data_IF_879765986544
#
_entry.id   IF_879765986544
#
_cell.length_a   1.000
_cell.length_b   1.000
_cell.length_c   1.000
_cell.angle_alpha   90.00
_cell.angle_beta   90.00
_cell.angle_gamma   90.00
#
_symmetry.space_group_name_H-M   'P 1'
#
loop_
_entity.id
_entity.type
_entity.pdbx_description
1 polymer ?
#
# COMPACT_ATOMS: atom_id res chain seq x y z
N UNK A 1 7.74 10.20 20.68
CA UNK A 1 7.13 10.47 19.27
C UNK A 1 8.56 10.80 19.05
N UNK A 2 9.52 10.05 18.45
CA UNK A 2 10.54 10.74 17.33
C UNK A 2 10.46 11.02 15.92
N UNK A 3 11.39 11.84 16.18
CA UNK A 3 11.20 12.41 14.44
C UNK A 3 11.41 12.08 13.60
N UNK A 4 12.13 10.69 13.38
CA UNK A 4 11.96 9.61 12.33
C UNK A 4 10.65 8.75 12.08
N UNK A 5 9.74 9.04 12.95
CA UNK A 5 8.57 7.93 12.95
C UNK A 5 7.65 9.20 12.19
N UNK A 6 7.63 10.14 12.60
CA UNK A 6 6.99 11.40 11.91
C UNK A 6 7.03 11.05 10.11
N UNK A 7 8.40 11.42 10.06
CA UNK A 7 8.90 11.64 8.22
C UNK A 7 8.70 10.18 7.93
N UNK A 8 8.66 8.81 8.25
CA UNK A 8 7.98 7.38 7.72
C UNK A 8 6.39 7.77 7.77
N UNK A 9 5.72 8.39 8.41
CA UNK A 9 4.71 8.23 8.37
C UNK A 9 4.06 8.93 6.99
N UNK A 10 4.67 10.29 6.76
CA UNK A 10 4.54 11.35 5.79
C UNK A 10 5.16 10.81 4.90
N UNK A 11 5.46 10.02 4.45
CA UNK A 11 6.37 9.08 3.41
C UNK A 11 5.45 8.01 2.69
N UNK A 12 4.93 7.39 3.94
CA UNK A 12 3.42 6.28 3.06
C UNK A 12 2.21 6.85 3.07
N UNK A 13 2.57 8.31 3.56
CA UNK A 13 1.13 8.89 3.26
C UNK A 13 0.90 9.39 1.65
N UNK A 14 2.54 9.61 1.13
CA UNK A 14 2.56 10.53 -0.28
C UNK A 14 2.47 9.08 -1.27
N UNK A 15 3.24 7.71 -0.49
CA UNK A 15 3.37 6.65 -1.32
C UNK A 15 1.59 6.42 -1.74
N UNK A 16 1.04 6.10 -0.23
CA UNK A 16 -0.38 5.86 -0.68
C UNK A 16 -1.15 6.72 -1.55
N UNK A 17 -1.30 7.80 -1.59
CA UNK A 17 -1.56 8.83 -2.09
C UNK A 17 -1.83 9.10 -3.87
N UNK A 18 -0.20 8.40 -4.05
CA UNK A 18 0.39 8.41 -5.31
C UNK A 18 -0.19 7.18 -5.84
N UNK A 19 -0.25 6.21 -5.26
CA UNK A 19 -0.72 4.37 -5.91
C UNK A 19 -2.41 5.20 -6.32
N UNK A 20 -2.85 5.46 -5.20
CA UNK A 20 -4.38 5.56 -5.42
C UNK A 20 -4.46 6.85 -6.82
N UNK A 21 -4.02 7.58 -6.78
CA UNK A 21 -4.36 8.26 -8.17
C UNK A 21 -4.05 7.31 -9.34
N UNK A 22 -3.07 6.75 -8.99
CA UNK A 22 -2.78 5.71 -10.71
C UNK A 22 -3.99 4.90 -10.62
N UNK A 23 -4.39 4.32 -9.57
CA UNK A 23 -5.67 2.77 -9.57
C UNK A 23 -6.76 3.37 -10.05
N UNK A 24 -6.82 4.45 -8.96
CA UNK A 24 -8.39 5.51 -9.41
C UNK A 24 -8.83 5.70 -11.50
N UNK A 25 -7.88 5.31 -12.33
CA UNK A 25 -8.08 5.30 -13.64
C UNK A 25 -8.82 3.97 -14.06
N UNK A 26 -8.69 2.74 -13.28
CA UNK A 26 -8.91 1.35 -13.57
C UNK A 26 -10.18 0.74 -12.58
N UNK A 27 -10.72 0.14 -13.50
CA UNK A 27 -11.87 -0.81 -13.09
C UNK A 27 -12.03 -2.19 -12.97
N UNK A 28 -11.01 -2.44 -12.87
CA UNK A 28 -10.03 -4.02 -12.92
C UNK A 28 -8.56 -4.39 -12.57
N UNK A 29 -8.90 -5.30 -11.73
CA UNK A 29 -7.05 -5.51 -11.67
C UNK A 29 -6.11 -5.52 -12.32
N UNK A 30 -7.34 -6.51 -13.75
CA UNK A 30 -6.54 -7.31 -15.09
C UNK A 30 -5.82 -6.50 -15.82
N UNK A 31 -6.33 -4.84 -16.22
CA UNK A 31 -5.98 -4.15 -16.50
C UNK A 31 -5.03 -3.05 -15.81
N UNK A 32 -4.79 -2.95 -14.46
CA UNK A 32 -4.48 -2.43 -13.67
C UNK A 32 -3.08 -3.16 -14.05
N UNK A 33 -2.49 -4.26 -13.31
CA UNK A 33 -1.50 -5.47 -13.86
C UNK A 33 -1.29 -5.29 -14.96
N UNK A 34 -2.07 -5.29 -16.19
CA UNK A 34 -1.48 -4.92 -17.42
C UNK A 34 -0.75 -4.09 -17.78
N UNK A 35 -1.02 -2.77 -17.54
CA UNK A 35 -0.62 -1.37 -17.48
C UNK A 35 0.54 -1.31 -16.90
N UNK A 36 0.75 -2.09 -15.91
CA UNK A 36 1.64 -1.48 -14.62
C UNK A 36 3.12 -2.36 -14.17
N UNK A 37 2.37 -3.80 -14.35
CA UNK A 37 3.18 -4.63 -13.78
C UNK A 37 4.83 -3.82 -14.31
N UNK A 38 5.15 -4.57 -15.65
CA UNK A 38 6.75 -4.07 -16.35
C UNK A 38 7.07 -3.11 -15.51
N UNK A 39 6.27 -1.57 -15.17
CA UNK A 39 6.87 -0.26 -14.58
C UNK A 39 7.24 -0.61 -13.18
N UNK A 40 6.47 -1.00 -12.03
CA UNK A 40 6.47 -1.28 -10.81
C UNK A 40 7.71 -2.38 -10.77
N UNK A 41 8.14 -3.44 -11.50
CA UNK A 41 9.62 -3.96 -11.38
C UNK A 41 10.44 -3.21 -11.31
N UNK A 42 10.15 -2.19 -12.42
CA UNK A 42 11.26 -1.31 -13.15
C UNK A 42 11.89 -0.55 -11.22
N UNK A 43 11.02 0.20 -11.25
CA UNK A 43 11.07 0.99 -9.67
C UNK A 43 11.13 0.32 -8.38
N UNK A 44 11.62 -0.81 -8.96
CA UNK A 44 11.86 -2.12 -7.29
C UNK A 44 10.46 -2.49 -6.57
N UNK A 45 9.45 -2.45 -7.10
CA UNK A 45 8.49 -2.05 -6.59
C UNK A 45 7.65 -3.97 -7.27
N UNK A 46 7.46 -5.00 -6.59
CA UNK A 46 6.62 -5.86 -6.25
C UNK A 46 5.40 -5.62 -6.30
N UNK A 47 4.68 -6.15 -7.69
CA UNK A 47 3.37 -6.39 -7.95
C UNK A 47 2.65 -7.98 -7.33
N UNK A 48 1.66 -8.44 -6.95
CA UNK A 48 1.36 -9.56 -6.91
C UNK A 48 -0.15 -9.55 -6.72
N UNK A 49 -0.41 -10.50 -7.77
CA UNK A 49 -2.23 -10.59 -7.27
C UNK A 49 -2.79 -11.54 -6.37
N UNK A 50 -3.16 -11.17 -4.94
CA UNK A 50 -3.91 -11.81 -4.16
C UNK A 50 -5.56 -12.36 -4.01
N UNK A 51 -5.98 -12.55 -5.45
CA UNK A 51 -7.25 -12.67 -6.12
C UNK A 51 -8.50 -11.32 -5.43
N UNK A 52 -8.42 -10.94 -4.09
CA UNK A 52 -9.36 -10.43 -3.58
C UNK A 52 -8.72 -8.80 -3.73
N UNK A 53 -7.26 -8.61 -3.84
CA UNK A 53 -6.23 -7.22 -3.86
C UNK A 53 -5.30 -7.79 -4.42
N UNK A 54 -4.67 -6.58 -5.13
CA UNK A 54 -3.41 -6.88 -5.41
C UNK A 54 -2.40 -6.51 -4.61
N UNK A 55 -0.78 -6.64 -4.30
CA UNK A 55 -0.32 -6.04 -3.09
C UNK A 55 1.17 -5.23 -4.10
N UNK A 56 1.09 -4.54 -3.36
CA UNK A 56 2.80 -3.39 -3.58
C UNK A 56 3.45 -3.65 -2.67
N UNK A 57 4.53 -4.51 -3.01
CA UNK A 57 5.55 -5.01 -2.30
C UNK A 57 7.01 -3.85 -2.11
N UNK A 58 7.45 -2.63 -1.13
CA UNK A 58 8.62 -2.30 -1.33
C UNK A 58 9.55 -1.93 -0.30
N UNK A 59 11.04 -3.10 -0.82
CA UNK A 59 11.95 -2.66 0.02
C UNK A 59 12.48 -1.23 -0.12
N UNK A 60 12.75 -1.03 1.69
CA UNK A 60 13.46 0.66 1.71
C UNK A 60 14.74 -0.05 2.01
N UNK A 61 15.18 -0.96 2.96
CA UNK A 61 16.70 -1.26 3.42
C UNK A 61 16.38 -2.48 3.95
N UNK A 62 17.49 -2.89 4.00
CA UNK A 62 17.39 -4.75 4.22
C UNK A 62 16.41 -5.25 5.34
N UNK A 63 16.51 -4.29 6.19
CA UNK A 63 14.89 -4.71 7.34
C UNK A 63 13.87 -4.31 7.32
N UNK A 64 13.63 -3.35 6.41
CA UNK A 64 12.49 -2.21 6.17
C UNK A 64 11.95 -2.83 5.20
N UNK A 65 10.71 -2.60 5.08
CA UNK A 65 9.78 -2.72 3.50
C UNK A 65 8.56 -2.41 4.38
N UNK A 66 7.93 -1.87 3.25
CA UNK A 66 6.30 -1.52 3.36
C UNK A 66 5.26 -2.19 2.26
N UNK A 67 4.29 -3.09 2.75
CA UNK A 67 2.96 -3.00 1.55
C UNK A 67 1.63 -2.44 1.64
N UNK A 68 1.03 -2.35 0.33
CA UNK A 68 0.14 -1.36 -0.29
C UNK A 68 -0.88 -2.27 -0.78
N UNK A 69 -2.09 -2.09 -0.54
CA UNK A 69 -3.02 -2.74 -0.78
C UNK A 69 -3.83 -2.17 -2.41
N UNK A 70 -3.99 -2.37 -3.18
CA UNK A 70 -4.92 -2.10 -4.07
C UNK A 70 -6.40 -3.13 -3.88
N UNK A 71 -7.45 -2.21 -3.83
CA UNK A 71 -8.59 -2.64 -3.50
C UNK A 71 -9.70 -2.19 -4.15
N UNK A 72 -10.69 -3.23 -4.88
CA UNK A 72 -12.01 -2.23 -5.57
C UNK A 72 -12.45 -1.64 -4.55
N UNK A 73 -12.84 -0.53 -5.03
CA UNK A 73 -14.60 0.52 -4.12
C UNK A 73 -15.75 -0.10 -4.75
N UNK A 74 -16.42 0.40 -3.74
CA UNK A 74 -18.08 0.04 -3.74
C UNK A 74 -18.77 1.13 -4.80
N UNK A 75 -17.84 2.14 -5.76
CA UNK A 75 -18.43 2.68 -6.76
C UNK A 75 -17.50 2.18 -8.28
N UNK A 76 -17.40 0.90 -7.73
CA UNK A 76 -16.22 -0.30 -9.55
C UNK A 76 -15.29 0.50 -9.72
N UNK A 77 -14.31 1.06 -9.31
CA UNK A 77 -13.41 1.61 -9.43
C UNK A 77 -12.03 1.12 -8.26
N UNK A 78 -10.83 1.31 -8.67
CA UNK A 78 -9.89 0.70 -7.90
C UNK A 78 -9.39 2.23 -6.68
N UNK A 79 -9.12 1.73 -5.65
CA UNK A 79 -8.30 2.87 -4.82
C UNK A 79 -7.09 1.57 -3.95
N UNK A 80 -6.59 2.47 -3.31
CA UNK A 80 -5.34 1.83 -2.27
C UNK A 80 -5.96 1.93 -0.87
N UNK A 81 -6.15 0.55 -0.38
CA UNK A 81 -6.56 0.96 0.86
C UNK A 81 -5.74 1.36 2.04
N UNK A 82 -6.40 2.50 3.23
CA UNK A 82 -5.28 3.16 3.90
C UNK A 82 -4.63 2.41 5.64
N UNK A 83 -5.33 1.04 5.19
CA UNK A 83 -3.93 0.26 5.87
C UNK A 83 -2.85 -0.07 5.21
N UNK A 84 -1.85 -0.32 5.78
CA UNK A 84 -0.52 -0.43 5.56
C UNK A 84 0.21 -1.21 5.96
N UNK A 85 0.55 -2.18 5.27
CA UNK A 85 1.70 -2.97 6.56
C UNK A 85 3.23 -2.29 6.21
N UNK A 86 3.80 -2.76 7.32
CA UNK A 86 4.97 -2.18 7.56
C UNK A 86 6.04 -3.03 8.95
N UNK A 87 7.19 -2.42 7.96
CA UNK A 87 8.14 -3.69 9.18
C UNK A 87 9.22 -2.44 9.09
N UNK A 88 9.56 -2.51 10.30
CA UNK A 88 10.91 -1.54 10.87
C UNK A 88 12.25 -2.18 11.00
N UNK A 89 12.91 -1.11 11.61
CA UNK A 89 14.95 -1.84 11.68
C UNK A 89 14.97 -2.47 13.08
N UNK A 90 13.95 -3.06 13.74
CA UNK A 90 13.42 -3.99 15.02
C UNK A 90 12.79 -5.31 14.15
N UNK A 91 12.61 -5.34 12.96
CA UNK A 91 12.08 -6.56 12.66
C UNK A 91 10.08 -6.77 13.11
N UNK A 92 9.57 -5.37 13.79
CA UNK A 92 8.35 -5.78 13.94
C UNK A 92 7.20 -4.96 12.86
N UNK A 93 7.21 -6.13 12.60
CA UNK A 93 5.55 -6.54 11.07
C UNK A 93 4.43 -5.91 11.85
N UNK A 94 3.99 -4.66 11.52
CA UNK A 94 2.16 -4.48 12.03
C UNK A 94 1.48 -3.69 10.87
N UNK A 95 0.25 -3.21 10.98
CA UNK A 95 -0.60 -2.73 10.22
C UNK A 95 -0.65 -1.79 11.01
N UNK A 96 -0.35 -0.60 9.67
CA UNK A 96 -0.51 1.02 10.51
C UNK A 96 -2.15 1.81 9.80
N UNK A 97 -3.12 1.91 10.00
CA UNK A 97 -3.93 2.83 9.68
C UNK A 97 -3.44 4.60 9.08
N UNK A 98 -3.14 5.03 7.82
CA UNK A 98 -2.00 6.09 7.61
C UNK A 98 -2.55 7.43 7.82
N UNK A 99 -4.30 7.60 8.13
CA UNK A 99 -5.06 8.78 8.41
C UNK A 99 -5.23 8.87 9.90
N UNK A 100 -5.17 7.68 10.46
CA UNK A 100 -4.86 7.82 12.00
C UNK A 100 -3.41 7.86 12.48
N UNK A 101 -2.74 6.92 11.89
CA UNK A 101 -1.52 6.66 12.75
C UNK A 101 -1.63 5.48 13.42
N UNK A 102 -2.76 5.10 13.72
CA UNK A 102 -2.63 4.10 14.62
C UNK A 102 -2.55 2.59 14.30
N UNK A 103 -2.50 1.90 15.35
CA UNK A 103 -2.10 0.35 15.04
C UNK A 103 -3.95 0.14 14.54
N UNK A 104 -3.59 -1.24 13.12
CA UNK A 104 -4.88 -1.92 12.68
C UNK A 104 -4.37 -3.07 12.78
N UNK A 105 -5.23 -3.77 11.67
CA UNK A 105 -5.08 -5.70 11.52
C UNK A 105 -5.46 -5.61 10.12
N UNK A 106 -4.74 -6.35 9.02
CA UNK A 106 -5.16 -7.25 7.95
C UNK A 106 -6.55 -7.47 7.91
N UNK A 107 -7.42 -7.51 8.70
CA UNK A 107 -8.91 -7.46 8.37
C UNK A 107 -9.83 -6.42 7.96
N UNK A 108 -8.87 -5.30 8.36
CA UNK A 108 -9.42 -3.63 8.22
C UNK A 108 -8.82 -3.23 6.59
N UNK A 109 -8.22 -4.40 5.67
CA UNK A 109 -7.46 -3.59 4.59
C UNK A 109 -8.92 -3.14 3.66
N UNK A 110 -9.99 -3.98 3.49
CA UNK A 110 -11.29 -4.02 2.93
C UNK A 110 -12.36 -2.82 3.36
N UNK A 111 -11.99 -2.15 4.41
CA UNK A 111 -12.59 -1.15 4.91
C UNK A 111 -11.65 0.21 4.80
N UNK A 112 -12.44 1.01 3.87
CA UNK A 112 -12.58 2.29 3.00
C UNK A 112 -13.40 3.54 4.34
N UNK A 113 -12.58 3.96 5.31
CA UNK A 113 -13.54 4.64 6.29
C UNK A 113 -13.82 5.97 6.55
#
# INVERSE_FOLDING_TARGET
MYFFEIDRLEMMRKRQAYFSAIAEEYASFADFIKAHDMWLAIMGIELTDCGQYLKLYIQLDFSEFEEYYVIMTDDGHLSVSDIIMWNDDVCCTSYIDINTGKSSDEESIFKLE
#
